data_IF_198084175397
#
_entry.id   IF_198084175397
#
_cell.length_a   1.000
_cell.length_b   1.000
_cell.length_c   1.000
_cell.angle_alpha   90.00
_cell.angle_beta   90.00
_cell.angle_gamma   90.00
#
_symmetry.space_group_name_H-M   'P 1'
#
loop_
_entity.id
_entity.type
_entity.pdbx_description
1 polymer ?
#
# COMPACT_ATOMS: atom_id res chain seq x y z
N UNK A 1 5.47 16.45 18.99
CA UNK A 1 4.34 15.67 18.98
C UNK A 1 3.19 15.81 17.62
N UNK A 2 3.46 16.91 17.17
CA UNK A 2 2.41 17.13 15.96
C UNK A 2 2.25 15.67 15.42
N UNK A 3 3.14 15.29 15.04
CA UNK A 3 3.30 13.53 13.89
C UNK A 3 2.51 12.48 14.85
N UNK A 4 2.51 12.73 15.66
CA UNK A 4 1.34 11.64 16.47
C UNK A 4 -0.11 11.95 16.11
N UNK A 5 -0.30 13.32 16.24
CA UNK A 5 -1.58 13.72 16.17
C UNK A 5 -2.25 13.26 14.82
N UNK A 6 -1.29 14.09 13.80
CA UNK A 6 -1.81 13.53 12.27
C UNK A 6 -1.56 12.44 11.90
N UNK A 7 -0.99 11.12 12.31
CA UNK A 7 -0.86 9.78 12.25
C UNK A 7 -2.24 9.34 12.86
N UNK A 8 -3.16 9.85 14.26
CA UNK A 8 -4.01 9.34 14.70
C UNK A 8 -5.14 9.73 13.73
N UNK A 9 -5.62 11.09 13.06
CA UNK A 9 -6.58 11.55 12.56
C UNK A 9 -6.36 10.17 11.03
N UNK A 10 -5.35 10.24 10.40
CA UNK A 10 -5.53 9.22 9.13
C UNK A 10 -5.94 7.70 9.80
N UNK A 11 -5.49 7.60 10.90
CA UNK A 11 -5.76 5.64 11.39
C UNK A 11 -7.19 6.11 11.82
N UNK A 12 -8.02 7.16 11.96
CA UNK A 12 -9.63 7.56 12.50
C UNK A 12 -9.99 6.81 11.05
N UNK A 13 -9.64 7.67 9.39
CA UNK A 13 -10.13 7.35 8.44
C UNK A 13 -10.40 5.59 7.77
N UNK A 14 -8.79 4.52 8.39
CA UNK A 14 -8.70 3.70 7.71
C UNK A 14 -9.74 2.68 8.71
N UNK A 15 -9.61 2.99 10.04
CA UNK A 15 -10.69 2.39 10.97
C UNK A 15 -11.83 1.92 9.87
N UNK A 16 -12.77 2.79 9.01
CA UNK A 16 -13.52 2.62 8.32
C UNK A 16 -13.77 0.94 7.51
N UNK A 17 -12.64 0.99 7.32
CA UNK A 17 -11.48 -0.08 6.02
C UNK A 17 -11.04 -1.08 6.64
N UNK A 18 -11.25 -0.73 8.11
CA UNK A 18 -10.03 -2.10 9.03
C UNK A 18 -10.29 -3.79 8.71
N UNK A 19 -11.26 -4.25 8.29
CA UNK A 19 -11.08 -5.53 7.17
C UNK A 19 -10.44 -5.80 6.27
N UNK A 20 -10.73 -4.72 5.25
CA UNK A 20 -9.42 -4.85 4.03
C UNK A 20 -8.13 -4.33 4.39
N UNK A 21 -8.10 -3.60 4.88
CA UNK A 21 -6.60 -3.41 5.49
C UNK A 21 -5.94 -4.14 6.71
N UNK A 22 -6.81 -4.73 7.01
CA UNK A 22 -6.15 -6.34 7.85
C UNK A 22 -5.95 -7.33 7.01
N UNK A 23 -6.79 -7.61 5.84
CA UNK A 23 -6.38 -8.61 5.32
C UNK A 23 -5.21 -8.28 4.22
N UNK A 24 -5.17 -7.20 3.95
CA UNK A 24 -4.27 -6.44 2.52
C UNK A 24 -2.99 -6.41 3.66
N UNK A 25 -2.98 -5.89 5.20
CA UNK A 25 -1.89 -6.39 5.41
C UNK A 25 -0.78 -7.60 5.80
N UNK A 26 -1.94 -8.45 6.14
CA UNK A 26 -1.61 -9.85 6.39
C UNK A 26 -0.93 -10.52 4.96
N UNK A 27 -1.77 -10.61 4.11
CA UNK A 27 -1.29 -10.42 2.60
C UNK A 27 0.24 -9.63 2.52
N UNK A 28 0.66 -8.68 2.85
CA UNK A 28 1.94 -8.11 2.74
C UNK A 28 2.94 -8.32 3.42
N UNK A 29 3.01 -9.15 4.83
CA UNK A 29 3.47 -9.66 5.60
C UNK A 29 4.02 -11.08 5.29
N UNK A 30 3.24 -12.00 4.66
CA UNK A 30 3.54 -13.07 3.81
C UNK A 30 4.49 -13.06 2.65
N UNK A 31 3.91 -11.56 1.52
CA UNK A 31 4.75 -11.41 0.76
C UNK A 31 6.22 -11.00 1.11
N UNK A 32 6.06 -10.12 2.32
CA UNK A 32 7.54 -9.81 3.01
C UNK A 32 8.76 -11.18 2.99
N UNK A 33 7.77 -11.73 3.63
CA UNK A 33 8.79 -13.45 4.35
C UNK A 33 8.98 -13.67 3.21
N UNK A 34 8.35 -13.95 1.72
CA UNK A 34 8.82 -15.17 0.60
C UNK A 34 9.76 -13.78 0.04
N UNK A 35 9.40 -12.80 -0.20
CA UNK A 35 10.32 -11.98 -0.71
C UNK A 35 11.92 -11.80 -0.17
N UNK A 36 11.90 -12.13 1.44
CA UNK A 36 13.49 -12.31 2.35
C UNK A 36 14.08 -13.63 2.10
N UNK A 37 12.88 -14.58 1.69
CA UNK A 37 14.11 -15.85 1.66
C UNK A 37 14.18 -16.24 -0.22
N UNK A 38 14.16 -14.98 -1.22
CA UNK A 38 14.95 -14.69 -2.30
C UNK A 38 16.44 -15.04 -2.27
N UNK A 39 16.82 -13.97 -1.57
CA UNK A 39 18.52 -13.96 -1.58
C UNK A 39 19.13 -14.88 -0.93
N UNK A 40 18.58 -15.52 -0.49
CA UNK A 40 19.11 -16.97 0.55
C UNK A 40 18.93 -18.23 -0.23
N UNK A 41 18.09 -17.98 -1.34
CA UNK A 41 18.03 -19.64 -2.52
C UNK A 41 19.17 -18.58 -3.36
N UNK A 42 19.15 -17.67 -3.22
CA UNK A 42 20.21 -16.70 -4.75
C UNK A 42 21.48 -17.36 -4.15
N UNK A 43 21.60 -16.76 -3.02
CA UNK A 43 23.01 -17.14 -2.41
C UNK A 43 23.41 -18.80 -2.73
N UNK A 44 22.42 -19.12 -1.97
CA UNK A 44 22.49 -21.37 -2.24
C UNK A 44 22.98 -21.19 -3.98
N UNK A 45 22.27 -20.95 -4.93
CA UNK A 45 22.39 -21.14 -6.41
C UNK A 45 23.98 -20.81 -6.19
N UNK A 46 24.54 -19.69 -6.41
CA UNK A 46 25.75 -19.29 -6.42
C UNK A 46 26.97 -20.30 -5.65
N UNK A 47 26.76 -20.33 -4.74
CA UNK A 47 27.66 -20.76 -3.79
C UNK A 47 27.84 -22.68 -4.58
N UNK A 48 26.76 -23.50 -4.91
CA UNK A 48 26.34 -24.29 -5.35
C UNK A 48 27.19 -24.98 -7.03
N UNK A 49 26.74 -23.92 -7.67
CA UNK A 49 27.94 -23.56 -8.83
C UNK A 49 29.24 -23.48 -8.60
N UNK A 50 29.70 -22.31 -7.71
CA UNK A 50 31.26 -22.18 -7.61
C UNK A 50 31.84 -23.73 -6.82
N UNK A 51 31.22 -25.05 -6.58
CA UNK A 51 31.98 -25.59 -6.05
C UNK A 51 31.95 -27.33 -6.71
N UNK A 52 33.26 -27.43 -7.61
CA UNK A 52 33.64 -28.66 -7.86
C UNK A 52 33.99 -29.83 -7.10
N UNK A 53 33.18 -31.18 -7.68
CA UNK A 53 31.71 -31.26 -8.73
C UNK A 53 30.46 -31.15 -8.42
N UNK A 54 29.87 -30.21 -9.37
CA UNK A 54 28.53 -29.27 -8.80
C UNK A 54 27.42 -30.27 -9.35
N UNK A 55 26.53 -30.82 -8.69
CA UNK A 55 25.81 -32.07 -9.37
C UNK A 55 24.29 -30.88 -10.28
N UNK A 56 24.53 -30.52 -11.51
CA UNK A 56 23.68 -30.13 -12.49
C UNK A 56 22.33 -30.77 -12.35
N UNK A 57 21.64 -31.39 -11.83
CA UNK A 57 19.91 -31.47 -11.48
C UNK A 57 19.59 -30.86 -10.55
N UNK A 58 20.36 -30.71 -8.87
CA UNK A 58 20.52 -29.52 -7.75
C UNK A 58 20.33 -28.43 -7.90
N UNK A 59 21.57 -28.27 -9.07
CA UNK A 59 21.44 -26.40 -9.25
C UNK A 59 19.99 -26.16 -10.42
N UNK A 60 19.96 -27.16 -11.43
CA UNK A 60 18.36 -27.19 -11.82
C UNK A 60 17.59 -26.65 -11.38
N UNK A 61 17.18 -27.67 -10.19
CA UNK A 61 15.89 -28.09 -9.48
C UNK A 61 15.81 -26.64 -8.30
N UNK A 62 17.17 -26.06 -7.82
CA UNK A 62 17.28 -25.27 -6.82
C UNK A 62 16.55 -23.88 -7.94
N UNK A 63 16.92 -23.62 -9.02
CA UNK A 63 16.82 -22.38 -10.21
C UNK A 63 15.78 -22.37 -10.47
N UNK A 64 14.62 -23.81 -10.85
CA UNK A 64 13.52 -23.98 -10.75
C UNK A 64 12.55 -23.16 -9.52
N UNK A 65 12.81 -23.72 -8.41
CA UNK A 65 12.11 -23.44 -6.72
C UNK A 65 12.67 -22.11 -7.15
N UNK A 66 13.58 -21.27 -7.22
CA UNK A 66 14.04 -19.78 -7.21
C UNK A 66 12.77 -18.91 -8.53
N UNK A 67 12.81 -19.09 -9.46
CA UNK A 67 11.71 -19.00 -10.65
C UNK A 67 10.39 -18.69 -10.26
N UNK A 68 10.35 -20.03 -9.56
CA UNK A 68 8.57 -20.10 -9.30
C UNK A 68 8.05 -19.47 -7.73
N UNK A 69 8.92 -19.31 -6.81
CA UNK A 69 9.35 -17.99 -5.69
C UNK A 69 9.03 -16.86 -6.19
N UNK A 70 9.70 -16.45 -7.22
CA UNK A 70 10.05 -14.93 -7.80
C UNK A 70 8.93 -14.62 -8.45
N UNK A 71 8.41 -15.41 -9.15
CA UNK A 71 6.67 -15.26 -9.95
C UNK A 71 5.73 -15.40 -9.12
N UNK A 72 5.80 -16.11 -7.56
CA UNK A 72 4.92 -16.19 -6.85
C UNK A 72 4.67 -14.83 -6.05
N UNK A 73 6.22 -14.24 -5.72
CA UNK A 73 6.16 -12.75 -5.32
C UNK A 73 5.50 -11.48 -5.90
N UNK A 74 5.89 -12.05 -7.15
CA UNK A 74 5.24 -10.84 -8.19
C UNK A 74 3.86 -11.06 -8.29
N UNK A 75 3.37 -11.95 -8.18
CA UNK A 75 1.61 -11.80 -8.20
C UNK A 75 1.30 -11.50 -6.50
N UNK A 76 1.89 -11.93 -5.93
CA UNK A 76 1.27 -11.46 -4.33
C UNK A 76 1.25 -9.86 -4.53
N UNK A 77 2.40 -9.33 -4.75
CA UNK A 77 3.00 -8.09 -4.97
C UNK A 77 1.79 -6.96 -6.09
N UNK A 78 1.43 -7.73 -6.61
CA UNK A 78 0.07 -7.23 -7.92
C UNK A 78 -0.95 -6.98 -7.18
N UNK A 79 -1.10 -8.11 -6.49
CA UNK A 79 -2.66 -8.32 -6.00
C UNK A 79 -2.48 -7.39 -4.57
N UNK A 80 -1.60 -7.16 -3.74
CA UNK A 80 -1.32 -6.23 -2.83
C UNK A 80 -1.31 -4.11 -2.74
N UNK A 81 -1.23 -4.73 -4.37
CA UNK A 81 -1.06 -3.09 -4.55
C UNK A 81 -2.10 -2.51 -4.94
N UNK A 82 -2.97 -3.66 -5.58
CA UNK A 82 -4.23 -3.31 -6.58
C UNK A 82 -5.19 -3.60 -5.33
N UNK A 83 -4.85 -3.81 -4.34
CA UNK A 83 -6.22 -3.63 -3.09
C UNK A 83 -5.87 -2.45 -2.21
N UNK A 84 -4.79 -2.24 -2.08
CA UNK A 84 -4.35 -1.35 -1.40
C UNK A 84 -4.64 0.17 -2.44
N UNK A 85 -4.74 -0.13 -3.56
CA UNK A 85 -4.94 1.42 -4.52
C UNK A 85 -6.54 1.51 -4.47
N UNK A 86 -7.23 0.33 -4.15
CA UNK A 86 -8.83 0.20 -4.43
C UNK A 86 -9.33 0.96 -2.66
N UNK A 87 -8.84 0.38 -2.13
CA UNK A 87 -9.05 0.86 -0.37
C UNK A 87 -8.57 2.43 -0.39
N UNK A 88 -7.56 2.99 -0.93
CA UNK A 88 -7.30 4.34 -0.99
C UNK A 88 -8.08 5.25 -1.98
N UNK A 89 -8.72 4.63 -2.99
CA UNK A 89 -9.70 5.50 -3.18
C UNK A 89 -11.07 5.22 -3.16
N UNK A 90 -11.38 4.87 -2.25
CA UNK A 90 -12.30 4.69 -1.92
C UNK A 90 -12.62 5.36 -0.49
N UNK A 91 -11.48 5.08 0.37
CA UNK A 91 -11.49 6.26 1.38
C UNK A 91 -11.16 8.34 1.00
N UNK A 92 -10.79 8.17 -0.34
CA UNK A 92 -10.80 9.21 -0.60
C UNK A 92 -12.17 9.77 -1.05
N UNK A 93 -12.83 8.65 -2.08
CA UNK A 93 -14.44 9.46 -2.65
C UNK A 93 -15.47 9.59 -1.04
N UNK A 94 -15.05 8.51 -0.26
CA UNK A 94 -15.80 9.29 0.99
C UNK A 94 -14.92 10.26 1.62
N UNK A 95 -13.89 11.15 2.04
CA UNK A 95 -13.55 11.85 1.99
C UNK A 95 -14.25 13.28 1.51
N UNK A 96 -14.40 13.38 0.78
CA UNK A 96 -14.53 14.23 -0.36
C UNK A 96 -16.06 14.34 -0.66
N UNK A 97 -16.79 13.24 -0.30
CA UNK A 97 -18.45 13.33 -0.27
C UNK A 97 -18.60 14.06 1.03
N UNK A 98 -18.22 13.55 2.23
CA UNK A 98 -18.49 14.10 3.52
C UNK A 98 -17.75 15.36 3.73
N UNK A 99 -16.72 16.25 3.24
CA UNK A 99 -16.34 17.18 3.18
C UNK A 99 -16.92 18.54 2.47
N UNK A 100 -17.65 18.06 1.05
CA UNK A 100 -18.25 18.09 0.15
C UNK A 100 -19.95 18.71 0.24
N UNK A 101 -20.57 17.69 1.34
CA UNK A 101 -21.98 17.70 1.43
C UNK A 101 -21.81 18.61 2.73
N UNK A 102 -20.72 18.41 3.76
CA UNK A 102 -20.70 19.71 4.95
C UNK A 102 -20.62 20.74 4.17
N UNK A 103 -19.71 21.37 3.20
CA UNK A 103 -19.51 22.68 2.62
C UNK A 103 -20.74 23.41 1.79
N UNK A 104 -21.46 22.12 1.87
CA UNK A 104 -22.66 22.50 0.80
C UNK A 104 -23.87 22.69 1.62
N UNK A 105 -23.46 22.35 3.17
CA UNK A 105 -24.87 22.59 4.01
C UNK A 105 -24.42 23.81 4.64
N UNK A 106 -23.71 25.00 4.45
CA UNK A 106 -23.06 25.84 5.43
C UNK A 106 -24.25 27.32 5.25
N UNK A 107 -24.19 28.38 5.78
CA UNK A 107 -24.96 29.38 5.74
C UNK A 107 -24.25 29.98 4.38
N UNK A 108 -25.43 31.13 3.56
CA UNK A 108 -24.87 31.50 2.73
C UNK A 108 -23.84 32.63 3.06
N UNK A 109 -23.73 33.22 4.13
CA UNK A 109 -22.73 34.48 4.57
C UNK A 109 -21.40 33.48 4.08
N UNK A 110 -21.37 32.18 4.72
CA UNK A 110 -19.76 31.24 4.54
C UNK A 110 -19.58 31.53 3.27
N UNK A 111 -20.43 31.49 1.54
CA UNK A 111 -20.33 30.89 0.56
C UNK A 111 -19.80 32.57 0.12
N UNK A 112 -20.46 33.90 0.98
CA UNK A 112 -19.93 34.80 0.40
C UNK A 112 -18.93 35.59 0.47
N UNK A 113 -18.47 34.53 2.02
CA UNK A 113 -16.85 34.91 2.23
C UNK A 113 -15.62 34.47 1.76
N UNK A 114 -16.45 32.96 1.46
CA UNK A 114 -14.83 32.66 0.70
C UNK A 114 -15.47 31.55 -0.59
N UNK A 115 -14.54 32.01 -1.35
CA UNK A 115 -14.44 31.19 -2.89
C UNK A 115 -14.63 29.63 -2.89
N UNK A 116 -15.78 29.56 -3.46
CA UNK A 116 -16.03 27.91 -3.47
C UNK A 116 -15.34 27.00 -3.87
N UNK A 117 -14.41 27.92 -5.20
CA UNK A 117 -13.73 27.03 -5.89
C UNK A 117 -12.05 26.68 -4.90
N UNK A 118 -11.72 27.56 -4.58
CA UNK A 118 -10.24 27.26 -3.72
C UNK A 118 -11.01 26.63 -2.42
N UNK A 119 -12.30 26.66 -1.81
CA UNK A 119 -12.38 25.54 -0.67
C UNK A 119 -12.20 24.36 -1.93
N UNK A 120 -12.83 24.03 -2.54
CA UNK A 120 -12.93 22.90 -3.18
C UNK A 120 -11.76 22.11 -3.88
N UNK A 121 -10.74 22.63 -4.48
CA UNK A 121 -9.55 22.76 -4.81
C UNK A 121 -8.72 22.40 -3.32
N UNK A 122 -9.00 23.21 -2.21
CA UNK A 122 -7.84 22.84 -1.13
C UNK A 122 -8.69 21.55 -0.50
N UNK A 123 -9.92 20.46 -0.77
CA UNK A 123 -10.71 19.56 -0.51
C UNK A 123 -9.55 18.73 -1.71
N UNK A 124 -9.76 19.00 -2.68
CA UNK A 124 -8.98 18.02 -3.41
C UNK A 124 -7.66 17.52 -3.14
N UNK A 125 -7.03 18.86 -3.23
CA UNK A 125 -5.39 18.98 -2.46
C UNK A 125 -5.28 17.70 -1.15
N UNK A 126 -5.98 18.08 -0.52
CA UNK A 126 -6.28 16.99 0.86
C UNK A 126 -6.39 15.77 0.40
N UNK A 127 -7.01 15.55 -0.50
CA UNK A 127 -7.84 14.17 -0.60
C UNK A 127 -6.58 13.63 -1.40
N UNK A 128 -5.99 13.67 -2.05
CA UNK A 128 -5.08 13.58 -3.13
C UNK A 128 -3.70 13.54 -2.28
N UNK A 129 -3.06 14.04 -1.29
CA UNK A 129 -2.24 13.95 -0.26
C UNK A 129 -2.73 12.44 1.05
N UNK A 130 -3.91 12.82 0.95
CA UNK A 130 -4.01 11.64 1.85
C UNK A 130 -4.32 9.89 1.66
N UNK A 131 -4.54 10.34 -0.24
CA UNK A 131 -4.13 9.19 -0.94
C UNK A 131 -2.98 8.57 -0.89
N UNK A 132 -2.23 9.63 -1.20
CA UNK A 132 -0.59 8.63 -1.52
C UNK A 132 0.23 8.40 0.22
N UNK A 133 -0.54 9.39 1.34
CA UNK A 133 -0.26 8.75 2.42
C UNK A 133 -0.51 7.15 2.60
N UNK A 134 -1.89 7.02 2.56
CA UNK A 134 -2.60 5.36 1.96
C UNK A 134 -1.83 4.29 1.59
N UNK A 135 -1.98 4.80 -0.14
CA UNK A 135 -1.49 4.50 -0.78
C UNK A 135 0.02 3.81 -0.54
N UNK A 136 1.14 4.57 -0.65
CA UNK A 136 2.40 4.35 -0.65
C UNK A 136 3.08 4.72 0.83
N UNK A 137 2.24 5.52 2.30
CA UNK A 137 2.79 4.73 3.29
C UNK A 137 2.53 3.62 3.85
N UNK A 138 1.31 3.59 3.93
CA UNK A 138 0.73 2.20 4.43
C UNK A 138 1.03 1.31 3.80
N UNK A 139 1.12 1.02 2.42
CA UNK A 139 0.92 0.00 1.73
C UNK A 139 2.67 0.03 1.01
N UNK A 140 3.56 0.70 1.64
CA UNK A 140 5.08 0.49 1.19
C UNK A 140 6.00 -0.28 2.53
N UNK A 141 5.05 0.30 3.62
CA UNK A 141 5.60 0.15 4.68
C UNK A 141 5.59 -1.57 5.15
N UNK A 142 4.05 -1.71 4.57
CA UNK A 142 3.56 -3.23 4.70
C UNK A 142 4.45 -3.93 3.30
N UNK A 143 5.62 -4.55 3.15
CA UNK A 143 6.42 -5.17 2.20
C UNK A 143 5.91 -5.44 1.26
#
# INVERSE_FOLDING_TARGET
MEIIDDVRIIWGYLRKYKKEVKKTAVLAVVLSIITAFIPYIYGRLVDMVSTEPSPDFLILSLLGIWVLMSLCSAIFKKIVCTRGNFISADILADFIYEKASHIINLPSDFHREKRSGELLSKINRASELLRLIISDVVFWILP
#
